data_IF_157403361805
#
_entry.id   IF_157403361805
#
_cell.length_a   1.000
_cell.length_b   1.000
_cell.length_c   1.000
_cell.angle_alpha   90.00
_cell.angle_beta   90.00
_cell.angle_gamma   90.00
#
_symmetry.space_group_name_H-M   'P 1'
#
loop_
_entity.id
_entity.type
_entity.pdbx_description
1 polymer ?
#
# COMPACT_ATOMS: atom_id res chain seq x y z
N UNK A 1 11.92 6.37 -14.72
CA UNK A 1 12.60 6.50 -14.68
C UNK A 1 13.02 6.08 -13.78
N UNK A 2 12.48 6.47 -14.24
CA UNK A 2 13.18 5.79 -13.72
C UNK A 2 13.36 5.52 -12.98
N UNK A 3 13.16 5.77 -13.23
CA UNK A 3 13.80 5.19 -12.57
C UNK A 3 14.05 4.60 -12.85
N UNK A 4 14.02 4.89 -12.32
CA UNK A 4 14.12 4.17 -12.10
C UNK A 4 14.98 3.96 -11.61
N UNK A 5 14.69 3.72 -11.17
CA UNK A 5 15.60 3.07 -11.17
C UNK A 5 15.87 3.23 -10.02
N UNK A 6 16.03 3.46 -9.94
CA UNK A 6 16.64 3.09 -8.89
C UNK A 6 16.16 1.56 -8.17
N UNK A 7 15.81 1.84 -8.42
CA UNK A 7 15.91 1.12 -8.03
C UNK A 7 15.91 0.56 -7.60
N UNK A 8 15.71 0.21 -8.07
CA UNK A 8 16.10 -0.79 -8.38
C UNK A 8 16.99 -1.61 -7.99
N UNK A 9 18.10 -1.49 -7.30
CA UNK A 9 18.83 -1.67 -7.34
C UNK A 9 18.31 -2.60 -6.13
N UNK A 10 18.57 -2.75 -5.23
CA UNK A 10 18.00 -4.28 -4.98
C UNK A 10 17.12 -4.52 -5.22
N UNK A 11 16.57 -4.20 -6.32
CA UNK A 11 15.55 -4.14 -6.41
C UNK A 11 15.13 -5.29 -7.19
N UNK A 12 15.88 -6.09 -7.26
CA UNK A 12 15.51 -7.96 -7.82
C UNK A 12 14.13 -7.64 -6.83
N UNK A 13 14.10 -7.60 -5.69
CA UNK A 13 12.64 -8.21 -4.88
C UNK A 13 12.10 -7.38 -4.65
N UNK A 14 12.23 -5.97 -5.06
CA UNK A 14 11.14 -4.73 -4.69
C UNK A 14 9.79 -4.44 -5.90
N UNK A 15 8.85 -4.64 -5.60
CA UNK A 15 8.16 -4.32 -6.45
C UNK A 15 7.79 -2.68 -5.73
N UNK A 16 7.48 -1.77 -6.89
CA UNK A 16 7.10 -0.69 -6.27
C UNK A 16 6.13 -0.06 -6.91
N UNK A 17 4.94 0.12 -6.64
CA UNK A 17 3.61 0.89 -6.78
C UNK A 17 3.22 2.14 -6.36
N UNK A 18 2.19 2.74 -6.80
CA UNK A 18 1.73 3.91 -6.28
C UNK A 18 0.43 3.81 -5.99
N UNK A 19 -0.57 4.37 -4.52
CA UNK A 19 -1.83 4.04 -4.12
C UNK A 19 -2.36 5.62 -3.91
N UNK A 20 -3.11 5.69 -4.76
CA UNK A 20 -3.65 7.08 -5.17
C UNK A 20 -5.20 7.25 -4.01
N UNK A 21 -5.21 8.03 -2.72
CA UNK A 21 -6.33 8.06 -2.17
C UNK A 21 -6.90 9.60 -2.95
N UNK A 22 -8.22 9.30 -3.27
CA UNK A 22 -9.02 10.32 -4.03
C UNK A 22 -10.39 10.68 -3.53
N UNK A 23 -10.81 9.86 -2.50
CA UNK A 23 -11.79 10.37 -1.71
C UNK A 23 -12.96 9.69 -2.30
N UNK A 24 -12.89 8.78 -3.55
CA UNK A 24 -13.95 7.92 -3.93
C UNK A 24 -13.33 6.15 -3.62
N UNK A 25 -14.50 5.09 -3.95
CA UNK A 25 -13.86 3.66 -3.38
C UNK A 25 -14.52 3.16 -5.03
N UNK A 26 -13.09 2.73 -5.62
CA UNK A 26 -13.61 1.94 -6.94
C UNK A 26 -14.48 1.31 -7.03
N UNK A 27 -14.63 1.47 -8.30
CA UNK A 27 -16.21 -0.40 -8.55
C UNK A 27 -15.43 -1.41 -8.75
N UNK A 28 -13.97 -1.49 -8.95
CA UNK A 28 -12.81 -2.48 -9.06
C UNK A 28 -11.58 -2.21 -8.67
N UNK A 29 -11.21 -2.58 -7.37
CA UNK A 29 -9.97 -2.42 -6.96
C UNK A 29 -8.93 -2.88 -7.52
N UNK A 30 -8.10 -2.11 -7.49
CA UNK A 30 -6.72 -2.21 -8.26
C UNK A 30 -6.32 -3.79 -6.98
N UNK A 31 -5.55 -4.78 -8.10
CA UNK A 31 -4.83 -5.77 -6.94
C UNK A 31 -3.36 -5.63 -7.20
N UNK A 32 -2.41 -5.48 -5.98
CA UNK A 32 -1.18 -6.01 -6.31
C UNK A 32 -0.72 -7.48 -5.93
N UNK A 33 -0.04 -8.34 -6.72
CA UNK A 33 0.22 -9.60 -6.96
C UNK A 33 1.94 -9.68 -6.42
N UNK A 34 1.73 -10.24 -4.92
CA UNK A 34 3.32 -10.92 -4.74
C UNK A 34 3.41 -12.00 -4.59
N UNK A 35 4.40 -12.35 -4.07
CA UNK A 35 4.96 -13.49 -3.78
C UNK A 35 5.62 -13.69 -2.35
N UNK A 36 5.71 -14.45 -1.87
CA UNK A 36 6.09 -14.74 0.00
C UNK A 36 7.37 -14.61 0.02
N UNK A 37 8.05 -13.41 0.62
CA UNK A 37 9.44 -12.71 0.65
C UNK A 37 9.48 -11.45 0.06
N UNK A 38 8.89 -11.22 -0.99
CA UNK A 38 9.02 -9.79 -1.55
C UNK A 38 9.15 -9.04 -0.80
N UNK A 39 9.19 -7.66 -1.13
CA UNK A 39 9.26 -6.14 -0.39
C UNK A 39 8.25 -5.40 -1.94
N UNK A 40 7.77 -4.78 -0.75
CA UNK A 40 6.72 -3.91 -1.29
C UNK A 40 6.79 -2.85 -1.26
N UNK A 41 7.39 -1.48 -2.70
CA UNK A 41 7.75 0.20 -2.06
C UNK A 41 6.73 0.45 -2.78
N UNK A 42 5.51 1.08 -1.87
CA UNK A 42 4.48 2.15 -1.80
C UNK A 42 4.24 3.35 -1.42
N UNK A 43 4.19 4.06 -2.54
CA UNK A 43 3.86 5.59 -2.50
C UNK A 43 2.44 5.51 -2.54
N UNK A 44 2.42 6.52 -0.96
CA UNK A 44 0.72 6.68 -0.61
C UNK A 44 0.45 8.35 -0.64
N UNK A 45 -0.51 8.83 -1.81
CA UNK A 45 -0.44 9.84 -2.12
C UNK A 45 -2.01 10.45 -1.76
N UNK A 46 -2.08 11.52 -1.00
CA UNK A 46 -3.39 11.89 -0.43
C UNK A 46 -3.60 12.95 -1.39
N UNK A 47 -4.60 12.99 -2.59
CA UNK A 47 -4.87 13.78 -3.47
C UNK A 47 -6.06 13.97 -3.30
N UNK A 48 -6.90 14.26 -1.87
CA UNK A 48 -8.31 14.40 -2.01
C UNK A 48 -8.56 16.08 -1.70
N UNK A 49 -7.31 16.62 -1.38
CA UNK A 49 -8.01 17.93 -1.68
C UNK A 49 -8.39 18.49 -0.15
N UNK A 50 -8.92 17.87 1.04
CA UNK A 50 -9.42 18.22 1.55
C UNK A 50 -9.75 17.21 3.48
N UNK A 51 -9.22 16.07 2.46
CA UNK A 51 -9.90 15.09 4.06
C UNK A 51 -8.50 14.58 4.45
N UNK A 52 -8.55 14.30 5.54
CA UNK A 52 -6.86 13.37 6.25
C UNK A 52 -7.54 12.01 6.03
N UNK A 53 -7.00 10.87 5.66
CA UNK A 53 -7.60 9.53 6.08
C UNK A 53 -6.14 8.77 6.38
N UNK A 54 -6.85 7.79 7.12
CA UNK A 54 -6.01 6.54 8.24
C UNK A 54 -5.62 5.74 7.04
N UNK A 55 -4.50 5.37 6.40
CA UNK A 55 -3.77 4.35 5.64
C UNK A 55 -3.33 2.94 6.26
N UNK A 56 -3.76 1.81 5.82
CA UNK A 56 -3.38 0.61 6.74
C UNK A 56 -3.55 -0.47 5.59
N UNK A 57 -2.70 -1.56 5.76
CA UNK A 57 -2.65 -2.71 4.52
C UNK A 57 -3.36 -4.03 5.95
N UNK A 58 -4.09 -4.78 5.49
CA UNK A 58 -4.52 -6.03 6.77
C UNK A 58 -3.28 -6.72 6.89
N UNK A 59 -3.31 -7.61 8.04
CA UNK A 59 -1.87 -8.04 8.32
C UNK A 59 -0.59 -7.95 8.02
N UNK A 60 -0.43 -6.83 7.87
CA UNK A 60 0.81 -6.64 7.21
C UNK A 60 1.46 -4.90 8.26
N UNK A 61 2.41 -4.70 8.82
CA UNK A 61 3.16 -3.47 9.09
C UNK A 61 3.75 -2.81 7.97
N UNK A 62 3.87 -1.93 8.34
CA UNK A 62 4.29 -0.62 7.34
C UNK A 62 5.96 0.42 7.52
N UNK A 63 6.62 0.20 6.93
CA UNK A 63 7.87 0.65 7.35
C UNK A 63 7.81 1.90 6.28
N UNK A 64 7.73 3.60 6.78
CA UNK A 64 7.65 4.15 6.22
C UNK A 64 8.87 4.90 6.38
N UNK A 65 9.24 5.24 5.30
CA UNK A 65 10.96 5.37 4.78
C UNK A 65 10.97 6.99 4.21
N UNK A 66 9.44 7.31 3.76
CA UNK A 66 10.04 9.11 2.95
C UNK A 66 8.41 9.73 3.13
N UNK A 67 8.69 10.32 3.93
CA UNK A 67 8.01 11.96 3.94
C UNK A 67 7.39 12.84 3.31
N UNK A 68 6.68 13.02 2.10
CA UNK A 68 6.92 14.03 0.79
C UNK A 68 8.28 14.36 0.24
N UNK A 69 8.60 12.66 -0.21
CA UNK A 69 9.51 12.58 -1.21
C UNK A 69 11.25 13.07 -0.24
N UNK A 70 11.16 13.28 1.21
CA UNK A 70 12.39 13.27 1.82
C UNK A 70 12.41 12.19 2.78
N UNK A 71 13.52 11.58 2.89
CA UNK A 71 14.36 10.54 3.48
C UNK A 71 13.94 10.98 5.26
N UNK A 72 13.04 10.31 5.94
CA UNK A 72 12.83 10.31 6.94
C UNK A 72 13.80 8.67 8.12
N UNK A 73 13.72 8.73 9.07
CA UNK A 73 14.07 7.81 10.21
C UNK A 73 12.95 6.93 9.87
N UNK A 74 13.51 5.95 9.47
CA UNK A 74 12.33 4.57 8.82
C UNK A 74 11.45 4.25 10.21
N UNK A 75 10.44 4.43 10.36
CA UNK A 75 9.75 3.88 11.62
C UNK A 75 8.48 2.83 11.30
N UNK A 76 8.06 1.67 12.01
CA UNK A 76 7.79 0.69 11.67
C UNK A 76 5.85 0.87 12.12
N UNK A 77 4.97 1.07 11.95
CA UNK A 77 3.41 1.24 12.02
C UNK A 77 2.73 0.24 11.52
N UNK A 78 1.59 0.19 12.15
CA UNK A 78 0.42 -0.39 11.68
C UNK A 78 -0.49 0.24 10.71
N UNK A 79 -0.51 1.63 11.44
CA UNK A 79 -1.54 2.07 10.26
C UNK A 79 -0.57 3.48 10.21
N UNK A 80 -1.00 5.17 9.36
CA UNK A 80 -0.80 6.10 9.62
C UNK A 80 -1.89 7.30 9.15
N UNK A 81 -1.86 8.13 9.30
CA UNK A 81 -3.00 9.02 9.03
C UNK A 81 -2.12 10.06 7.97
N UNK A 82 -2.68 10.34 6.92
CA UNK A 82 -2.29 10.94 5.48
C UNK A 82 -2.72 11.99 5.32
N UNK A 83 -2.11 13.37 5.43
CA UNK A 83 -3.24 14.95 5.54
C UNK A 83 -3.41 14.83 3.75
N UNK A 84 -4.45 15.81 3.12
CA UNK A 84 -4.39 16.46 1.86
C UNK A 84 -3.26 16.69 1.59
N UNK A 85 -2.49 16.45 0.48
CA UNK A 85 -1.39 16.42 0.05
C UNK A 85 -0.10 15.60 0.05
N UNK A 86 0.10 15.19 1.23
CA UNK A 86 1.01 14.27 1.73
C UNK A 86 1.28 13.11 1.12
N UNK A 87 2.15 12.75 0.82
CA UNK A 87 2.95 11.66 0.09
C UNK A 87 4.01 11.26 1.03
N UNK A 88 3.54 9.71 1.09
CA UNK A 88 4.62 8.97 2.37
C UNK A 88 5.08 7.38 1.29
N UNK A 89 6.47 7.33 1.64
CA UNK A 89 6.76 6.13 1.08
C UNK A 89 6.90 5.00 1.90
N UNK A 90 6.37 3.80 1.77
CA UNK A 90 6.48 2.76 2.77
C UNK A 90 7.12 1.25 2.23
N UNK A 91 7.52 0.64 3.20
CA UNK A 91 7.91 -0.57 2.77
C UNK A 91 7.70 -1.54 3.49
N UNK A 92 6.54 -2.52 2.99
CA UNK A 92 6.11 -3.96 3.18
C UNK A 92 6.98 -4.86 3.09
N UNK A 93 7.41 -5.91 3.90
CA UNK A 93 7.87 -6.56 3.78
C UNK A 93 6.42 -8.21 3.46
N UNK A 94 6.50 -8.88 2.82
CA UNK A 94 5.63 -9.70 2.30
C UNK A 94 5.97 -10.67 2.52
N UNK A 95 5.12 -11.22 3.95
CA UNK A 95 5.41 -12.24 4.94
C UNK A 95 4.51 -12.40 5.30
N UNK A 96 3.38 -12.75 4.64
CA UNK A 96 2.07 -13.07 5.06
C UNK A 96 0.79 -13.49 4.31
N UNK A 97 0.89 -14.82 4.13
CA UNK A 97 0.83 -15.81 2.69
C UNK A 97 -0.91 -15.62 2.37
N UNK A 98 -1.79 -14.84 1.67
CA UNK A 98 -3.22 -14.51 1.80
C UNK A 98 -3.85 -13.79 0.88
N UNK A 99 -4.92 -12.96 1.14
CA UNK A 99 -5.44 -11.86 0.28
C UNK A 99 -6.16 -10.91 1.41
N UNK A 100 -5.10 -9.75 1.04
CA UNK A 100 -5.47 -8.38 2.33
C UNK A 100 -5.90 -7.67 1.81
N UNK A 101 -6.57 -6.93 2.64
CA UNK A 101 -7.49 -4.97 2.06
C UNK A 101 -6.13 -4.38 2.53
N UNK A 102 -5.77 -3.35 1.19
CA UNK A 102 -5.13 -1.75 1.44
C UNK A 102 -6.12 -1.25 1.28
N UNK A 103 -6.41 -0.28 2.52
CA UNK A 103 -7.52 0.78 2.03
C UNK A 103 -6.93 2.28 3.01
N UNK A 104 -7.85 3.16 3.08
CA UNK A 104 -7.67 4.65 3.38
C UNK A 104 -8.88 4.67 3.36
N UNK A 105 -9.48 5.24 5.27
CA UNK A 105 -10.35 5.32 5.46
C UNK A 105 -10.86 6.65 6.12
N UNK A 106 -11.52 7.89 5.82
CA UNK A 106 -11.30 9.60 6.13
C UNK A 106 -10.86 9.17 8.07
N UNK A 107 -10.46 10.01 8.63
CA UNK A 107 -10.37 10.17 9.79
C UNK A 107 -11.77 10.68 10.68
N UNK A 108 -12.26 10.75 9.96
CA UNK A 108 -13.96 11.26 10.42
C UNK A 108 -15.40 10.50 10.17
N UNK A 109 -14.79 8.91 9.81
CA UNK A 109 -15.67 7.80 8.98
C UNK A 109 -16.80 8.53 8.16
N UNK A 110 -16.34 9.07 7.65
CA UNK A 110 -17.57 10.22 6.61
C UNK A 110 -17.32 9.39 5.36
N UNK A 111 -16.24 8.96 4.27
CA UNK A 111 -16.01 8.41 3.53
C UNK A 111 -15.05 7.94 3.52
N UNK A 112 -14.60 6.72 2.45
CA UNK A 112 -13.61 6.11 1.84
C UNK A 112 -12.69 6.68 0.70
N UNK A 113 -11.40 6.63 1.54
CA UNK A 113 -10.53 7.57 0.31
C UNK A 113 -9.68 6.62 -0.78
N UNK A 114 -9.46 5.17 -0.29
CA UNK A 114 -9.19 4.64 -1.97
C UNK A 114 -9.17 2.66 -0.74
N UNK A 115 -9.33 2.06 -1.56
CA UNK A 115 -9.16 0.47 -1.30
C UNK A 115 -8.06 -0.35 -2.75
N UNK A 116 -7.72 -1.28 -2.02
CA UNK A 116 -7.06 -2.06 -3.27
C UNK A 116 -6.72 -3.45 -2.47
N UNK A 117 -6.69 -4.31 -3.67
CA UNK A 117 -6.32 -5.84 -2.89
C UNK A 117 -4.63 -6.23 -2.96
N UNK A 118 -4.42 -6.91 -1.59
CA UNK A 118 -3.01 -7.28 -1.92
C UNK A 118 -3.30 -9.07 -1.80
N UNK A 119 -2.46 -9.78 -2.64
CA UNK A 119 -2.79 -10.92 -3.27
C UNK A 119 -1.55 -11.26 -3.40
N UNK A 120 -1.40 -12.56 -2.83
CA UNK A 120 -0.09 -13.66 -2.73
C UNK A 120 -0.36 -14.40 -3.70
N UNK A 121 0.55 -14.91 -4.76
CA UNK A 121 0.35 -15.69 -6.01
C UNK A 121 0.11 -17.26 -5.01
N UNK A 122 0.93 -17.39 -3.82
CA UNK A 122 0.87 -18.40 -3.18
C UNK A 122 -1.12 -18.89 -2.74
N UNK A 123 -1.47 -17.86 -2.36
CA UNK A 123 -2.95 -17.91 -1.79
C UNK A 123 -3.99 -18.22 -2.83
N UNK A 124 -3.42 -16.97 -4.28
CA UNK A 124 -4.24 -17.83 -5.29
C UNK A 124 -4.26 -19.48 -5.46
N UNK A 125 -3.05 -19.77 -5.71
CA UNK A 125 -2.83 -21.35 -6.10
C UNK A 125 -3.90 -21.84 -5.52
N UNK A 126 -3.52 -21.73 -3.51
CA UNK A 126 -3.86 -22.90 -2.42
C UNK A 126 -5.46 -22.23 -2.62
N UNK A 127 -6.26 -21.24 -2.57
CA UNK A 127 -7.50 -20.89 -2.89
C UNK A 127 -8.16 -21.09 -3.83
N UNK A 128 -7.81 -21.61 -4.73
CA UNK A 128 -8.59 -22.31 -5.91
C UNK A 128 -9.73 -22.89 -5.37
N UNK A 129 -10.49 -22.92 -5.09
CA UNK A 129 -11.83 -22.99 -4.70
C UNK A 129 -12.45 -22.47 -4.07
N UNK A 130 -12.45 -22.22 -3.73
CA UNK A 130 -13.04 -21.71 -2.90
C UNK A 130 -14.36 -21.82 -3.17
N UNK A 131 -14.36 -22.13 -2.86
CA UNK A 131 -15.35 -22.08 -2.81
C UNK A 131 -16.30 -22.23 -3.23
N UNK A 132 -16.22 -21.76 -2.91
CA UNK A 132 -16.58 -21.67 -3.12
C UNK A 132 -17.12 -21.76 -3.10
#
# INVERSE_FOLDING_TARGET
SGMDSMEMEEGADVNYSSFLINGRTPESPAEFIVKNGEKIRLRVINASGSTGFRFAVGGHKLTVTHADAFAVKPVEVDNFEISPGERYDVLISAKNVGVWMIAAMSTDEAARGGKAILRYSEAQASSAPPPQ
#
